data_IF_209517071228
#
_entry.id   IF_209517071228
#
_cell.length_a   1.000
_cell.length_b   1.000
_cell.length_c   1.000
_cell.angle_alpha   90.00
_cell.angle_beta   90.00
_cell.angle_gamma   90.00
#
_symmetry.space_group_name_H-M   'P 1'
#
loop_
_entity.id
_entity.type
_entity.pdbx_description
1 polymer ?
#
# COMPACT_ATOMS: atom_id res chain seq x y z
N UNK A 1 22.16 -16.16 -13.36
CA UNK A 1 21.30 -15.56 -12.13
C UNK A 1 21.73 -16.41 -10.79
N UNK A 2 22.47 -15.88 -9.78
CA UNK A 2 22.79 -17.27 -8.60
C UNK A 2 21.34 -17.36 -7.56
N UNK A 3 21.17 -18.47 -6.90
CA UNK A 3 20.32 -18.17 -5.98
C UNK A 3 20.39 -16.86 -5.03
N UNK A 4 21.58 -16.75 -4.55
CA UNK A 4 21.97 -15.49 -3.58
C UNK A 4 21.20 -13.94 -4.06
N UNK A 5 21.94 -14.12 -5.74
CA UNK A 5 20.89 -12.70 -6.06
C UNK A 5 19.28 -12.83 -6.29
N UNK A 6 19.01 -13.97 -6.50
CA UNK A 6 17.60 -14.50 -6.53
C UNK A 6 16.83 -13.91 -5.37
N UNK A 7 17.46 -14.47 -4.00
CA UNK A 7 16.78 -14.07 -2.72
C UNK A 7 17.14 -12.76 -2.36
N UNK A 8 18.27 -11.78 -2.58
CA UNK A 8 18.05 -10.49 -2.45
C UNK A 8 17.38 -9.73 -3.09
N UNK A 9 16.88 -9.79 -5.20
CA UNK A 9 16.41 -9.04 -5.68
C UNK A 9 14.53 -9.59 -5.11
N UNK A 10 14.09 -10.79 -4.43
CA UNK A 10 13.29 -10.82 -3.89
C UNK A 10 12.77 -10.11 -2.25
N UNK A 11 13.95 -9.88 -1.36
CA UNK A 11 14.09 -9.09 -0.48
C UNK A 11 13.42 -7.81 -0.38
N UNK A 12 14.17 -7.21 -1.28
CA UNK A 12 14.21 -5.57 -1.64
C UNK A 12 12.88 -5.34 -2.32
N UNK A 13 12.05 -6.69 -3.30
CA UNK A 13 11.07 -6.20 -3.88
C UNK A 13 9.62 -6.24 -2.79
N UNK A 14 10.27 -7.28 -2.04
CA UNK A 14 9.22 -7.52 -0.64
C UNK A 14 9.38 -5.55 0.64
N UNK A 15 10.73 -5.72 0.40
CA UNK A 15 10.98 -4.27 1.18
C UNK A 15 10.03 -3.08 0.82
N UNK A 16 10.23 -2.80 -0.79
CA UNK A 16 9.67 -1.95 -1.35
C UNK A 16 8.18 -1.94 -1.22
N UNK A 17 7.11 -2.86 -1.57
CA UNK A 17 5.88 -3.26 -1.40
C UNK A 17 5.39 -2.85 0.15
N UNK A 18 6.40 -3.38 1.23
CA UNK A 18 6.12 -2.89 2.57
C UNK A 18 6.05 -1.53 2.66
N UNK A 19 7.01 -1.09 2.43
CA UNK A 19 7.05 0.48 2.47
C UNK A 19 6.24 1.30 1.45
N UNK A 20 5.94 1.18 0.64
CA UNK A 20 4.46 1.96 -0.11
C UNK A 20 3.59 1.39 0.78
N UNK A 21 2.83 0.59 1.10
CA UNK A 21 1.62 -0.23 1.89
C UNK A 21 1.73 0.92 3.08
N UNK A 22 2.77 1.13 3.89
CA UNK A 22 2.69 2.13 4.73
C UNK A 22 2.83 3.66 5.05
N UNK A 23 3.18 3.93 3.74
CA UNK A 23 3.00 5.32 3.10
C UNK A 23 1.65 5.64 3.19
N UNK A 24 1.05 4.68 2.43
CA UNK A 24 -0.49 4.43 1.78
C UNK A 24 -1.19 4.46 3.22
N UNK A 25 -1.01 3.84 4.03
CA UNK A 25 -1.74 3.76 5.72
C UNK A 25 -1.37 5.08 6.18
N UNK A 26 -0.13 5.54 6.04
CA UNK A 26 -0.05 7.42 6.56
C UNK A 26 -1.06 8.04 6.19
N UNK A 27 -0.96 8.28 4.80
CA UNK A 27 -1.69 9.02 4.26
C UNK A 27 -2.83 8.76 4.19
N UNK A 28 -4.12 8.01 4.41
CA UNK A 28 -5.06 7.58 4.73
C UNK A 28 -5.72 7.91 6.23
N UNK A 29 -4.61 7.81 7.15
CA UNK A 29 -4.80 8.05 8.37
C UNK A 29 -4.21 9.61 8.82
N UNK A 30 -4.08 10.57 8.16
CA UNK A 30 -3.36 11.79 7.93
C UNK A 30 -5.09 12.73 6.77
N UNK A 31 -5.66 11.80 6.07
CA UNK A 31 -7.04 12.73 5.59
C UNK A 31 -8.25 12.23 6.15
N UNK A 32 -8.03 11.00 6.37
CA UNK A 32 -9.79 10.24 6.84
C UNK A 32 -9.54 10.28 8.41
N UNK A 33 -8.27 10.28 9.31
CA UNK A 33 -8.26 10.05 10.49
C UNK A 33 -8.15 8.62 11.16
N UNK A 34 -8.25 8.17 12.38
CA UNK A 34 -8.37 6.55 12.91
C UNK A 34 -8.69 5.64 11.47
N UNK A 35 -7.82 4.26 11.13
CA UNK A 35 -8.40 3.60 9.91
C UNK A 35 -9.29 2.13 10.74
N UNK A 36 -10.08 1.73 10.22
CA UNK A 36 -10.37 0.02 11.02
C UNK A 36 -9.50 -0.44 10.49
N UNK A 37 -9.35 -1.53 11.07
CA UNK A 37 -8.44 -2.62 11.46
C UNK A 37 -8.75 -3.59 9.83
N UNK A 38 -10.01 -3.49 9.17
CA UNK A 38 -9.92 -4.19 7.76
C UNK A 38 -9.49 -3.27 6.76
N UNK A 39 -9.14 -1.88 6.69
CA UNK A 39 -8.60 -1.02 5.99
C UNK A 39 -6.68 -1.54 6.06
N UNK A 40 -6.67 -1.42 7.27
CA UNK A 40 -5.26 -1.77 7.45
C UNK A 40 -4.81 -3.21 6.72
N UNK A 41 -5.66 -3.86 7.19
CA UNK A 41 -5.01 -5.42 6.39
C UNK A 41 -5.48 -5.68 5.08
N UNK A 42 -6.48 -4.77 4.83
CA UNK A 42 -6.40 -4.89 3.55
C UNK A 42 -5.44 -3.87 2.39
N UNK A 43 -4.34 -3.21 2.78
CA UNK A 43 -3.59 -1.93 2.04
C UNK A 43 -2.19 -3.10 2.41
N UNK A 44 -2.18 -4.05 3.61
CA UNK A 44 -0.95 -4.81 4.05
C UNK A 44 -1.21 -6.33 3.04
N UNK A 45 -2.42 -6.71 2.55
CA UNK A 45 -2.31 -7.38 1.62
C UNK A 45 -2.50 -7.49 -0.06
N UNK A 46 -2.71 -6.14 -0.57
CA UNK A 46 -2.99 -5.35 -1.31
C UNK A 46 -1.37 -6.04 -2.12
N UNK A 47 -1.98 -6.26 -3.49
CA UNK A 47 -0.39 -6.35 -4.50
C UNK A 47 -0.04 -4.76 -4.57
N UNK A 48 1.51 -4.62 -4.27
CA UNK A 48 2.00 -3.44 -5.14
C UNK A 48 1.79 -2.36 -6.13
N UNK A 49 0.71 -2.68 -6.82
CA UNK A 49 -0.01 -2.20 -7.84
C UNK A 49 -1.41 -1.61 -7.59
N UNK A 50 -1.86 -2.03 -6.79
CA UNK A 50 -3.33 -1.87 -6.32
C UNK A 50 -2.95 -0.59 -4.90
N UNK A 51 -1.68 -1.11 -4.46
CA UNK A 51 -1.17 -0.16 -3.11
C UNK A 51 -0.75 1.11 -4.32
N UNK A 52 0.12 1.66 -5.53
CA UNK A 52 0.33 2.73 -6.53
C UNK A 52 -0.51 3.31 -6.77
N UNK A 53 -2.50 2.53 -7.03
CA UNK A 53 -3.38 3.29 -7.77
C UNK A 53 -3.98 3.87 -6.45
N UNK A 54 -3.86 3.25 -5.29
CA UNK A 54 -4.88 4.09 -3.93
C UNK A 54 -3.83 5.05 -3.74
N UNK A 55 -2.29 5.35 -3.54
CA UNK A 55 -1.58 6.49 -3.43
C UNK A 55 -1.93 7.58 -4.29
N UNK A 56 -1.97 7.09 -5.82
CA UNK A 56 -2.81 8.52 -6.72
C UNK A 56 -4.34 8.91 -5.94
N UNK A 57 -5.33 7.66 -6.19
CA UNK A 57 -6.33 8.37 -5.79
C UNK A 57 -6.56 8.80 -4.98
N UNK A 58 -5.43 8.68 -3.35
CA UNK A 58 -6.46 9.46 -2.68
C UNK A 58 -6.32 10.57 -2.80
N UNK A 59 -4.95 11.23 -4.01
CA UNK A 59 -5.35 12.88 -3.64
C UNK A 59 -6.49 13.52 -4.09
N UNK A 60 -7.42 12.65 -4.80
CA UNK A 60 -8.58 13.44 -4.80
C UNK A 60 -10.11 12.77 -4.62
N UNK A 61 -9.82 11.22 -3.59
CA UNK A 61 -10.89 10.90 -3.13
C UNK A 61 -11.52 11.96 -1.90
N UNK A 62 -12.68 11.96 -1.58
CA UNK A 62 -13.56 13.01 -0.47
C UNK A 62 -13.74 12.01 0.52
N UNK A 63 -13.64 9.92 0.20
CA UNK A 63 -13.79 9.34 1.52
C UNK A 63 -13.06 8.25 1.18
N UNK A 64 -12.82 7.53 2.18
CA UNK A 64 -11.94 6.16 2.50
C UNK A 64 -12.76 5.02 1.42
N UNK A 65 -13.90 4.79 1.07
CA UNK A 65 -14.15 4.22 0.12
C UNK A 65 -13.82 4.38 -1.14
N UNK A 66 -14.17 5.59 -1.28
CA UNK A 66 -13.77 6.13 -2.91
C UNK A 66 -12.06 5.67 -3.38
N UNK A 67 -11.51 5.55 -2.75
CA UNK A 67 -10.06 5.21 -2.41
C UNK A 67 -9.84 4.33 -3.16
N UNK A 68 -10.70 3.18 -2.41
CA UNK A 68 -10.59 1.52 -2.81
C UNK A 68 -11.26 0.86 -3.92
N UNK A 69 -12.60 2.14 -4.15
CA UNK A 69 -13.53 1.74 -5.79
C UNK A 69 -12.53 1.21 -6.80
N UNK A 70 -13.09 0.32 -7.85
CA UNK A 70 -12.54 -0.06 -9.25
C UNK A 70 -11.85 1.12 -9.63
#
# INVERSE_FOLDING_TARGET
>A
MTIAEELEARGEARGEARGEARVLLQQLAFKFGPLPESVTGTVHAARPEEVRKWALRILTADTLAAVFDR
#
